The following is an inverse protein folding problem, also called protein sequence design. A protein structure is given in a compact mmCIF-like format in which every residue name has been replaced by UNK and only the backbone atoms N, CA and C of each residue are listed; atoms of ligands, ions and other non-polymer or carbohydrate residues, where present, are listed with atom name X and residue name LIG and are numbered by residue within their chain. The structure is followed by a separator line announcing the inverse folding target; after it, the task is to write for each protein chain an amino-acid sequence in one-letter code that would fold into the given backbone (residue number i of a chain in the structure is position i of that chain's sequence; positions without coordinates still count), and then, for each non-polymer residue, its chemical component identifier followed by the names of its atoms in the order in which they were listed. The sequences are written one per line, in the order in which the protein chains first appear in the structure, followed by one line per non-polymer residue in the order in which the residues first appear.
data_IF_014269374518
#
_entry.id   IF_014269374518
#
_cell.length_a   1.000
_cell.length_b   1.000
_cell.length_c   1.000
_cell.angle_alpha   90.00
_cell.angle_beta   90.00
_cell.angle_gamma   90.00
#
_symmetry.space_group_name_H-M   'P 1'
#
loop_
_entity.id
_entity.type
_entity.pdbx_description
1 polymer ?
#
# COMPACT_ATOMS: atom_id res chain seq x y z
N UNK A 1 55.00 -35.66 -51.41
CA UNK A 1 54.01 -35.97 -50.29
C UNK A 1 53.62 -34.61 -49.80
N UNK A 2 52.92 -34.40 -50.43
CA UNK A 2 51.80 -33.18 -49.92
C UNK A 2 50.75 -33.19 -48.52
N UNK A 3 51.33 -32.81 -47.75
CA UNK A 3 50.31 -32.56 -46.10
C UNK A 3 49.83 -31.00 -46.25
N UNK A 4 48.59 -31.22 -46.21
CA UNK A 4 47.83 -29.84 -45.82
C UNK A 4 47.00 -30.31 -44.74
N UNK A 5 47.53 -29.63 -43.69
CA UNK A 5 46.99 -29.48 -42.39
C UNK A 5 46.10 -28.42 -42.16
N UNK A 6 44.76 -29.02 -42.17
CA UNK A 6 43.55 -27.87 -41.53
C UNK A 6 43.39 -27.86 -40.21
N UNK A 7 43.72 -26.33 -39.93
CA UNK A 7 43.56 -25.89 -38.26
C UNK A 7 42.27 -25.25 -38.54
N UNK A 8 41.05 -26.31 -37.66
CA UNK A 8 40.46 -25.63 -36.90
C UNK A 8 40.11 -24.78 -35.74
N UNK A 9 39.42 -23.60 -35.36
CA UNK A 9 39.14 -22.56 -34.72
C UNK A 9 38.32 -22.83 -34.31
N UNK A 10 38.22 -23.00 -32.58
CA UNK A 10 37.12 -23.51 -31.74
C UNK A 10 37.00 -22.15 -31.30
N UNK A 11 35.36 -22.49 -31.50
CA UNK A 11 35.22 -20.53 -30.50
C UNK A 11 34.45 -20.87 -29.67
N UNK A 12 34.96 -20.51 -28.72
CA UNK A 12 34.67 -20.68 -27.25
C UNK A 12 33.75 -19.61 -27.12
N UNK A 13 32.34 -19.69 -26.69
CA UNK A 13 31.33 -19.07 -26.62
C UNK A 13 31.11 -19.14 -25.27
N UNK A 14 31.56 -17.80 -24.69
CA UNK A 14 31.14 -17.65 -23.10
C UNK A 14 30.15 -17.57 -22.90
N UNK A 15 29.11 -18.27 -22.23
CA UNK A 15 28.07 -18.14 -21.75
C UNK A 15 28.16 -17.34 -19.70
N UNK A 16 27.74 -16.59 -20.36
CA UNK A 16 27.77 -15.67 -19.08
C UNK A 16 25.88 -15.64 -18.38
N UNK A 17 26.11 -16.75 -17.43
CA UNK A 17 25.48 -16.88 -16.60
C UNK A 17 25.51 -16.29 -15.46
N UNK A 18 24.63 -15.17 -15.93
CA UNK A 18 24.03 -13.93 -14.95
C UNK A 18 23.22 -14.76 -13.88
N UNK A 19 23.70 -15.01 -12.49
CA UNK A 19 23.14 -15.78 -11.35
C UNK A 19 21.86 -14.20 -11.26
N UNK A 20 21.02 -14.35 -11.95
CA UNK A 20 20.03 -13.75 -10.75
C UNK A 20 20.26 -14.72 -9.42
N UNK A 21 21.00 -13.99 -8.43
CA UNK A 21 20.55 -14.48 -7.40
C UNK A 21 18.84 -14.78 -6.54
N UNK A 22 18.10 -15.51 -6.88
CA UNK A 22 16.76 -16.15 -6.57
C UNK A 22 17.09 -15.67 -4.72
N UNK A 23 17.36 -14.92 -4.22
CA UNK A 23 16.77 -14.02 -2.68
C UNK A 23 15.16 -14.04 -3.00
N UNK A 24 14.27 -14.79 -2.39
CA UNK A 24 12.73 -15.26 -2.54
C UNK A 24 12.64 -13.75 -1.43
N UNK A 25 12.13 -12.85 -2.64
CA UNK A 25 12.27 -11.50 -1.88
C UNK A 25 11.28 -11.20 -0.52
N UNK A 26 12.09 -10.94 0.23
CA UNK A 26 10.92 -10.75 1.41
C UNK A 26 9.78 -9.64 1.96
N UNK A 27 8.46 -10.09 1.28
CA UNK A 27 7.39 -9.68 1.17
C UNK A 27 7.29 -8.43 0.60
N UNK A 28 8.42 -7.57 0.28
CA UNK A 28 8.43 -6.01 -0.17
C UNK A 28 8.36 -6.27 -1.97
N UNK A 29 7.08 -5.70 -2.57
CA UNK A 29 7.08 -5.97 -3.88
C UNK A 29 7.17 -4.51 -4.56
N UNK A 30 8.05 -4.60 -5.56
CA UNK A 30 8.54 -3.45 -5.90
C UNK A 30 7.13 -3.10 -7.43
N UNK A 31 6.73 -1.57 -7.03
CA UNK A 31 5.85 -0.85 -7.74
C UNK A 31 6.19 -0.55 -9.10
N UNK A 32 5.82 -0.63 -10.28
CA UNK A 32 6.26 -0.06 -11.47
C UNK A 32 6.31 1.62 -11.32
N UNK A 33 7.45 1.92 -12.14
CA UNK A 33 7.97 3.38 -11.84
C UNK A 33 8.07 4.31 -13.23
N UNK A 34 7.78 3.29 -14.22
CA UNK A 34 8.02 4.04 -15.52
C UNK A 34 6.70 3.35 -16.83
N UNK A 35 6.16 4.18 -17.63
CA UNK A 35 5.27 3.36 -18.59
C UNK A 35 5.37 2.22 -19.35
N UNK A 36 4.95 1.41 -19.57
CA UNK A 36 4.33 0.68 -20.89
C UNK A 36 4.06 -0.98 -20.06
N UNK A 37 3.57 -0.57 -18.76
CA UNK A 37 2.85 -1.48 -17.96
C UNK A 37 1.79 -2.40 -17.88
N UNK A 38 1.32 -3.38 -17.46
CA UNK A 38 -0.12 -3.60 -18.13
C UNK A 38 -0.95 -2.95 -17.00
N UNK A 39 -0.53 -2.89 -15.80
CA UNK A 39 -1.65 -2.48 -14.65
C UNK A 39 -0.19 -1.28 -13.91
N UNK A 40 -1.63 -0.42 -13.35
CA UNK A 40 -0.02 0.43 -12.11
C UNK A 40 -0.33 -0.27 -10.77
N UNK A 41 -0.87 -1.28 -10.17
CA UNK A 41 -1.23 -1.96 -9.64
C UNK A 41 -0.56 -3.39 -9.57
N UNK A 42 0.09 -3.99 -8.35
CA UNK A 42 -0.07 -5.14 -8.07
C UNK A 42 -1.15 -5.85 -7.03
N UNK A 43 -1.38 -7.51 -7.33
CA UNK A 43 -2.09 -8.25 -6.67
C UNK A 43 -1.50 -8.41 -5.54
N UNK A 44 -1.48 -8.28 -4.21
CA UNK A 44 -1.30 -8.60 -2.93
C UNK A 44 -1.74 -9.69 -2.07
N UNK A 45 -3.31 -9.57 -2.15
CA UNK A 45 -3.59 -10.25 -1.06
C UNK A 45 -5.45 -10.54 -2.09
N UNK A 46 -5.80 -11.76 -2.75
CA UNK A 46 -7.06 -11.68 -3.48
C UNK A 46 -8.49 -12.56 -2.43
N UNK A 47 -7.93 -12.56 -1.51
CA UNK A 47 -8.99 -13.24 -0.28
C UNK A 47 -9.87 -12.90 -0.02
N UNK A 48 -11.00 -13.09 0.64
CA UNK A 48 -11.80 -12.18 1.67
C UNK A 48 -12.96 -11.35 0.47
N UNK A 49 -13.10 -11.80 -0.84
CA UNK A 49 -13.84 -11.36 -1.50
C UNK A 49 -13.80 -9.34 -1.74
N UNK A 50 -12.57 -8.50 -1.81
CA UNK A 50 -12.59 -7.77 -1.61
C UNK A 50 -13.03 -6.63 -0.36
N UNK A 51 -13.54 -7.42 0.95
CA UNK A 51 -14.49 -7.06 1.89
C UNK A 51 -15.24 -7.54 2.20
N UNK A 52 -16.18 -8.14 1.28
CA UNK A 52 -17.30 -9.10 1.75
C UNK A 52 -17.14 -10.43 2.24
N UNK A 53 -16.19 -11.17 2.50
CA UNK A 53 -16.27 -12.31 2.75
C UNK A 53 -14.88 -12.06 4.40
N UNK A 54 -14.34 -13.33 4.87
CA UNK A 54 -13.03 -13.44 5.73
C UNK A 54 -12.03 -13.45 4.91
N UNK A 55 -11.22 -12.20 5.31
CA UNK A 55 -9.97 -12.36 4.76
C UNK A 55 -8.81 -13.02 5.58
N UNK A 56 -7.93 -13.27 5.13
CA UNK A 56 -6.73 -14.27 5.63
C UNK A 56 -5.34 -13.93 5.25
N UNK A 57 -4.03 -13.71 5.35
CA UNK A 57 -2.99 -13.79 4.10
C UNK A 57 -2.79 -15.09 4.08
N UNK A 58 -2.66 -15.69 3.22
CA UNK A 58 -3.11 -17.27 2.74
C UNK A 58 -1.81 -17.86 2.62
N UNK A 59 -1.93 -18.65 3.41
CA UNK A 59 -0.65 -19.68 4.00
C UNK A 59 -0.12 -20.43 3.07
N UNK A 60 -0.36 -20.42 1.79
CA UNK A 60 0.21 -21.51 0.58
C UNK A 60 1.17 -20.55 0.09
N UNK A 61 1.44 -19.49 0.41
CA UNK A 61 2.47 -18.44 -0.14
C UNK A 61 2.01 -17.19 -1.08
N UNK A 62 0.58 -17.74 -1.34
CA UNK A 62 0.45 -16.55 -2.69
C UNK A 62 0.39 -15.16 -2.24
N UNK A 63 0.45 -14.77 -1.00
CA UNK A 63 0.59 -13.49 -0.28
C UNK A 63 2.22 -13.25 -1.16
N UNK A 64 2.33 -12.10 -1.87
CA UNK A 64 3.66 -11.71 -1.99
C UNK A 64 4.05 -10.55 -1.82
N UNK A 65 3.05 -9.73 -0.93
CA UNK A 65 3.24 -8.62 -0.14
C UNK A 65 3.35 -8.96 0.97
N UNK A 66 2.95 -9.87 1.65
CA UNK A 66 2.81 -10.15 2.80
C UNK A 66 3.98 -10.13 3.71
N UNK A 67 4.46 -9.46 4.89
CA UNK A 67 5.51 -9.53 6.19
C UNK A 67 5.07 -10.07 7.17
N UNK A 68 5.99 -11.23 7.50
CA UNK A 68 5.63 -11.45 9.44
C UNK A 68 6.97 -11.85 9.89
N UNK A 69 7.22 -11.09 10.98
CA UNK A 69 8.41 -11.81 11.69
C UNK A 69 8.19 -11.90 13.50
N UNK A 70 8.98 -12.64 13.80
CA UNK A 70 8.87 -13.05 15.46
C UNK A 70 8.55 -11.34 16.01
N UNK A 71 9.63 -10.75 15.51
CA UNK A 71 9.38 -9.14 16.08
C UNK A 71 8.26 -8.54 15.81
N UNK A 72 7.79 -8.27 14.63
CA UNK A 72 6.53 -7.50 13.86
C UNK A 72 5.56 -8.31 15.00
N UNK A 73 5.37 -9.58 15.47
CA UNK A 73 4.08 -10.03 15.73
C UNK A 73 4.36 -9.88 17.54
N UNK A 74 5.40 -9.34 17.79
CA UNK A 74 5.79 -8.86 19.37
C UNK A 74 5.05 -7.55 19.94
N UNK A 75 5.53 -6.48 18.84
CA UNK A 75 5.25 -5.32 18.32
C UNK A 75 5.23 -4.59 17.16
N UNK A 76 3.99 -4.06 16.67
CA UNK A 76 3.96 -3.61 14.93
C UNK A 76 5.38 -2.42 15.07
N UNK A 77 5.43 -1.71 16.08
CA UNK A 77 6.64 -0.82 16.08
C UNK A 77 8.42 -1.15 15.60
N UNK A 78 8.01 -2.85 15.73
CA UNK A 78 9.21 -3.19 15.32
C UNK A 78 9.45 -3.13 13.94
N UNK A 79 10.79 -2.75 13.40
CA UNK A 79 11.26 -2.35 12.34
C UNK A 79 10.95 -4.08 10.87
N UNK A 80 10.53 -3.53 9.92
CA UNK A 80 9.64 -4.30 9.14
C UNK A 80 11.03 -5.60 8.18
N UNK A 81 12.58 -4.47 8.51
CA UNK A 81 13.65 -5.38 7.65
C UNK A 81 14.71 -4.88 8.88
N UNK A 82 15.17 -6.15 9.07
CA UNK A 82 16.58 -6.13 9.46
C UNK A 82 17.58 -4.90 9.07
N UNK A 83 18.58 -4.46 10.04
CA UNK A 83 19.10 -3.26 10.23
C UNK A 83 18.71 -2.04 9.93
N UNK A 84 17.08 -1.79 10.19
CA UNK A 84 16.40 -0.65 10.11
C UNK A 84 15.88 -0.04 11.88
N UNK A 85 15.97 1.23 11.69
CA UNK A 85 15.83 1.42 13.37
C UNK A 85 14.59 2.45 12.86
N UNK A 86 13.79 2.53 14.49
CA UNK A 86 12.33 3.26 14.51
C UNK A 86 13.16 4.90 14.41
N UNK A 87 12.68 6.04 13.63
CA UNK A 87 13.27 7.21 13.44
C UNK A 87 11.79 8.25 13.87
N UNK A 88 10.54 8.00 13.95
CA UNK A 88 9.48 8.54 14.62
C UNK A 88 8.42 7.61 14.33
N UNK A 89 7.46 7.92 15.04
CA UNK A 89 5.99 7.71 14.99
C UNK A 89 4.75 9.20 14.97
N UNK A 90 3.83 8.67 14.39
CA UNK A 90 2.93 10.22 14.39
C UNK A 90 1.36 9.27 14.62
N UNK A 91 0.72 9.77 15.52
CA UNK A 91 -0.60 9.77 15.73
C UNK A 91 -1.49 10.68 15.56
N UNK A 92 -2.41 10.69 14.78
CA UNK A 92 -3.66 11.47 14.54
C UNK A 92 -5.18 10.81 14.59
N UNK A 93 -5.96 11.62 14.78
CA UNK A 93 -7.30 12.18 15.16
C UNK A 93 -7.55 12.12 13.55
N UNK A 94 -8.48 11.58 12.82
CA UNK A 94 -8.61 11.37 11.47
C UNK A 94 -10.61 12.24 11.97
N UNK A 95 -10.69 13.39 12.04
CA UNK A 95 -12.30 14.43 11.72
C UNK A 95 -12.94 14.14 10.52
N UNK A 96 -14.17 13.66 10.75
CA UNK A 96 -14.79 14.18 9.17
C UNK A 96 -15.01 14.98 9.15
N UNK A 97 -15.35 16.00 7.93
CA UNK A 97 -16.28 17.45 8.05
C UNK A 97 -17.86 17.14 7.53
N UNK A 98 -18.19 18.67 7.83
CA UNK A 98 -19.73 18.77 7.44
C UNK A 98 -19.59 18.24 5.96
N UNK A 99 -20.94 17.63 5.47
CA UNK A 99 -22.03 17.53 6.14
C UNK A 99 -22.05 16.07 6.76
N UNK A 100 -20.94 14.86 6.46
CA UNK A 100 -20.73 14.01 7.29
C UNK A 100 -20.50 13.95 8.58
N UNK A 101 -19.63 14.72 9.54
CA UNK A 101 -19.82 15.14 10.93
C UNK A 101 -20.84 14.51 11.96
N UNK A 102 -20.41 13.26 12.61
CA UNK A 102 -21.26 12.63 13.51
C UNK A 102 -21.32 13.46 14.86
N UNK A 103 -21.59 12.65 15.73
CA UNK A 103 -21.58 13.30 17.01
C UNK A 103 -20.34 13.26 18.11
N UNK A 104 -19.42 12.19 17.34
CA UNK A 104 -17.90 12.01 17.80
C UNK A 104 -17.17 12.89 17.02
N UNK A 105 -16.00 13.58 17.54
CA UNK A 105 -15.09 14.40 17.03
C UNK A 105 -14.08 13.85 16.22
N UNK A 106 -13.92 12.47 15.86
CA UNK A 106 -13.49 11.73 15.08
C UNK A 106 -13.78 10.26 14.93
N UNK A 107 -13.26 9.96 13.59
CA UNK A 107 -13.96 8.81 12.94
C UNK A 107 -13.05 8.13 12.61
N UNK A 108 -11.83 7.57 13.11
CA UNK A 108 -10.53 6.79 13.30
C UNK A 108 -9.31 7.35 13.66
N UNK A 109 -8.76 6.65 13.99
CA UNK A 109 -6.82 6.50 14.39
C UNK A 109 -6.08 6.79 13.35
N UNK A 110 -5.27 7.83 13.02
CA UNK A 110 -4.62 6.98 11.71
C UNK A 110 -2.72 7.30 12.60
N UNK A 111 -1.95 6.01 12.93
CA UNK A 111 -1.05 5.44 13.02
C UNK A 111 -0.31 5.90 11.62
N UNK A 112 1.36 6.27 11.84
CA UNK A 112 2.23 6.24 11.31
C UNK A 112 3.43 6.29 11.77
N UNK A 113 4.46 5.33 10.98
CA UNK A 113 5.79 5.36 11.87
C UNK A 113 6.76 5.39 10.53
N UNK A 114 7.84 5.92 10.80
CA UNK A 114 9.08 5.64 10.04
C UNK A 114 10.61 4.99 10.23
N UNK A 115 11.26 4.02 10.33
CA UNK A 115 12.42 3.32 10.05
C UNK A 115 13.19 3.88 8.71
N UNK A 116 14.49 3.41 9.78
CA UNK A 116 15.62 3.88 8.35
C UNK A 116 16.61 3.12 8.51
N UNK A 117 17.22 2.52 7.57
CA UNK A 117 18.57 1.67 7.85
C UNK A 117 19.93 2.29 8.15
N UNK A 118 20.85 2.13 9.00
CA UNK A 118 22.20 2.38 9.32
C UNK A 118 22.58 3.58 8.22
N UNK A 119 22.78 2.93 7.11
CA UNK A 119 23.36 3.45 5.97
C UNK A 119 22.82 4.86 5.49
N UNK A 120 21.70 5.32 6.04
CA UNK A 120 20.89 6.64 5.80
C UNK A 120 20.74 6.99 4.18
N UNK A 121 20.34 5.58 3.86
CA UNK A 121 20.03 5.46 2.23
C UNK A 121 18.56 4.70 2.18
N UNK A 122 18.15 4.04 2.92
CA UNK A 122 16.73 3.83 2.93
C UNK A 122 15.84 3.75 3.71
N UNK A 123 14.68 3.89 3.51
CA UNK A 123 13.21 4.59 4.85
C UNK A 123 12.32 3.63 4.56
N UNK A 124 12.04 3.06 5.51
CA UNK A 124 10.20 2.36 5.56
C UNK A 124 9.19 3.26 5.97
N UNK A 125 8.28 3.33 5.58
CA UNK A 125 6.96 4.33 6.01
C UNK A 125 5.96 3.12 6.43
N UNK A 126 5.48 3.35 7.53
CA UNK A 126 4.37 2.90 7.61
C UNK A 126 3.19 4.03 7.90
N UNK A 127 1.77 2.91 7.12
CA UNK A 127 0.23 3.52 7.71
C UNK A 127 -0.44 2.51 8.04
N UNK A 128 -1.30 2.56 9.13
CA UNK A 128 -2.46 2.10 9.91
C UNK A 128 -3.57 2.87 10.31
N UNK A 129 -4.73 2.28 9.67
CA UNK A 129 -5.79 3.42 10.38
C UNK A 129 -6.58 2.26 10.90
N UNK A 130 -7.20 2.74 12.07
CA UNK A 130 -8.31 1.94 13.41
C UNK A 130 -9.18 2.93 13.00
N UNK A 131 -10.34 2.57 12.85
CA UNK A 131 -11.52 2.89 12.73
C UNK A 131 -12.44 2.92 14.26
N UNK A 132 -13.04 4.00 14.44
CA UNK A 132 -13.97 4.23 15.81
C UNK A 132 -15.02 3.91 15.90
N UNK A 133 -15.74 3.96 17.53
CA UNK A 133 -17.53 3.62 16.82
C UNK A 133 -17.80 4.79 17.00
N UNK A 134 -18.02 5.60 15.69
CA UNK A 134 -17.98 6.53 15.46
C UNK A 134 -18.87 6.88 14.26
N UNK A 135 -20.63 6.70 14.22
CA UNK A 135 -20.98 7.18 13.41
C UNK A 135 -21.32 8.00 12.70
N UNK A 136 -21.45 8.44 10.95
CA UNK A 136 -21.78 9.52 10.47
C UNK A 136 -23.28 10.25 11.28
N UNK A 137 -23.26 11.60 9.91
CA UNK A 137 -24.53 12.15 10.84
C UNK A 137 -25.87 11.85 10.00
N UNK A 138 -25.40 10.69 8.97
CA UNK A 138 -26.73 10.03 8.68
C UNK A 138 -26.78 8.19 9.24
N UNK A 139 -26.14 8.06 10.78
CA UNK A 139 -25.98 6.50 11.47
C UNK A 139 -25.28 5.73 10.84
N UNK A 140 -25.04 5.68 9.63
CA UNK A 140 -23.88 4.99 8.94
C UNK A 140 -22.69 5.13 9.16
N UNK A 141 -21.74 3.68 9.16
CA UNK A 141 -20.26 4.12 9.61
C UNK A 141 -19.60 4.13 8.25
N UNK A 142 -18.81 5.32 8.13
CA UNK A 142 -17.74 5.12 7.20
C UNK A 142 -17.21 4.15 7.05
N UNK A 143 -16.50 3.62 5.74
CA UNK A 143 -15.85 2.49 5.06
C UNK A 143 -15.14 3.11 4.33
N UNK A 144 -13.63 2.86 4.85
CA UNK A 144 -12.55 2.67 3.79
C UNK A 144 -11.49 1.88 3.02
N UNK A 145 -11.98 2.30 1.64
CA UNK A 145 -11.43 0.85 1.07
C UNK A 145 -10.31 1.10 0.44
N UNK A 146 -9.75 2.61 0.31
CA UNK A 146 -8.39 2.84 -0.36
C UNK A 146 -7.78 4.04 0.58
N UNK A 147 -6.19 3.86 0.51
CA UNK A 147 -5.61 4.80 1.28
C UNK A 147 -4.21 5.16 0.37
N UNK A 148 -4.53 6.39 -0.40
CA UNK A 148 -3.36 7.27 -1.01
C UNK A 148 -2.66 7.77 -0.52
N UNK A 149 -0.88 7.64 -0.70
CA UNK A 149 0.02 8.38 -0.13
C UNK A 149 0.73 9.06 -1.09
N UNK A 150 0.77 10.11 -0.53
CA UNK A 150 1.64 10.97 -1.56
C UNK A 150 3.44 11.19 -1.17
N UNK A 151 4.19 11.71 -2.30
CA UNK A 151 5.45 12.07 -1.78
C UNK A 151 6.24 11.41 -2.04
N UNK A 152 6.04 10.33 -3.18
CA UNK A 152 7.84 9.66 -3.67
C UNK A 152 7.80 9.95 -5.11
N UNK A 153 7.75 11.04 -5.94
CA UNK A 153 7.75 11.55 -7.17
C UNK A 153 9.04 10.92 -7.11
N UNK A 154 9.96 10.59 -8.21
CA UNK A 154 10.82 10.45 -8.72
C UNK A 154 12.01 9.38 -7.83
N UNK A 155 11.37 8.81 -7.09
CA UNK A 155 11.78 7.70 -6.39
C UNK A 155 11.31 6.13 -6.63
N UNK A 156 12.24 5.29 -6.77
CA UNK A 156 12.00 3.68 -6.72
C UNK A 156 11.07 3.51 -5.06
N UNK A 157 10.11 3.05 -5.03
CA UNK A 157 8.81 2.67 -4.40
C UNK A 157 8.50 0.95 -4.26
N UNK A 158 8.77 0.20 -2.86
CA UNK A 158 8.68 -1.35 -2.77
C UNK A 158 7.35 -1.22 -1.51
N UNK A 159 6.20 -1.76 -1.83
CA UNK A 159 5.33 -2.26 -0.79
C UNK A 159 5.13 -3.68 -0.17
N UNK A 160 4.95 -3.44 1.24
CA UNK A 160 4.62 -4.79 1.63
C UNK A 160 3.38 -4.25 2.80
N UNK A 161 2.87 -5.70 3.20
CA UNK A 161 2.45 -5.33 4.54
C UNK A 161 2.56 -6.22 5.85
N UNK A 162 2.20 -6.19 6.89
CA UNK A 162 2.19 -7.06 8.32
C UNK A 162 0.64 -7.07 8.52
N UNK A 163 -0.04 -8.08 8.32
CA UNK A 163 -1.30 -8.75 9.08
C UNK A 163 -0.96 -9.26 10.43
N UNK A 164 -1.84 -8.10 11.15
CA UNK A 164 -2.17 -8.58 12.93
C UNK A 164 -3.06 -9.37 12.92
N UNK A 165 -2.68 -10.61 13.40
CA UNK A 165 -3.23 -11.96 13.36
C UNK A 165 -4.74 -11.82 14.24
N UNK A 166 -5.90 -11.87 13.21
CA UNK A 166 -6.97 -12.30 13.93
C UNK A 166 -7.28 -11.99 15.74
N UNK A 167 -7.87 -10.99 16.44
CA UNK A 167 -8.42 -11.34 17.22
C UNK A 167 -9.92 -11.24 17.28
N UNK A 168 -10.67 -11.96 18.54
CA UNK A 168 -11.99 -12.22 18.38
C UNK A 168 -12.34 -11.37 19.36
N UNK A 169 -11.98 -10.31 19.63
CA UNK A 169 -12.62 -9.12 20.22
C UNK A 169 -12.84 -8.02 19.10
N UNK A 170 -14.05 -7.41 19.40
CA UNK A 170 -14.90 -6.54 18.86
C UNK A 170 -14.37 -5.55 18.48
N UNK A 171 -14.31 -5.20 17.07
CA UNK A 171 -12.92 -3.89 16.79
C UNK A 171 -11.48 -4.37 16.99
N UNK A 172 -11.40 -5.63 16.82
CA UNK A 172 -9.70 -6.34 16.61
C UNK A 172 -9.65 -7.19 15.66
N UNK A 173 -10.64 -7.11 14.75
CA UNK A 173 -10.30 -7.65 13.43
C UNK A 173 -9.62 -6.45 12.25
N UNK A 174 -8.30 -7.34 12.19
CA UNK A 174 -7.72 -6.80 10.76
C UNK A 174 -7.80 -7.22 9.49
N UNK A 175 -7.91 -5.88 8.74
CA UNK A 175 -8.03 -6.51 7.07
C UNK A 175 -6.70 -6.04 6.49
N UNK A 176 -6.88 -7.22 5.23
CA UNK A 176 -5.53 -7.73 4.34
C UNK A 176 -5.63 -5.94 3.47
N UNK A 177 -4.15 -5.99 2.91
CA UNK A 177 -4.03 -5.76 1.62
C UNK A 177 -4.16 -6.06 0.34
N UNK A 178 -5.17 -5.94 -0.25
CA UNK A 178 -6.01 -6.47 -1.41
C UNK A 178 -4.87 -6.60 -2.71
N UNK A 179 -4.45 -5.39 -2.49
CA UNK A 179 -3.76 -4.81 -4.39
C UNK A 179 -3.05 -3.71 -3.47
N UNK A 180 -2.15 -3.33 -4.50
CA UNK A 180 -1.72 -1.86 -4.64
C UNK A 180 -0.78 -1.57 -5.75
N UNK A 181 -1.11 -0.17 -5.49
CA UNK A 181 -0.31 0.67 -6.49
C UNK A 181 0.26 1.90 -7.04
N UNK A 182 1.10 2.22 -8.04
CA UNK A 182 1.81 3.21 -8.48
C UNK A 182 0.76 4.38 -9.02
N UNK A 183 -0.49 4.63 -8.35
CA UNK A 183 -1.57 5.71 -8.70
C UNK A 183 -1.91 6.57 -7.78
N UNK A 184 -2.79 7.68 -7.87
CA UNK A 184 -3.51 8.02 -7.31
C UNK A 184 -4.89 8.18 -6.98
N UNK A 185 -5.16 7.21 -8.76
CA UNK A 185 -6.31 7.02 -8.89
C UNK A 185 -6.91 5.63 -8.26
N UNK A 186 -7.90 5.64 -7.00
CA UNK A 186 -9.10 4.43 -6.49
C UNK A 186 -9.66 3.70 -7.61
N UNK A 187 -9.64 2.70 -7.68
CA UNK A 187 -10.15 1.90 -8.58
C UNK A 187 -11.49 0.68 -7.78
N UNK A 188 -13.01 0.82 -7.93
CA UNK A 188 -13.86 -0.22 -7.16
C UNK A 188 -13.14 -1.37 -7.61
N UNK A 189 -13.41 -2.57 -6.84
CA UNK A 189 -13.14 -3.91 -7.12
C UNK A 189 -13.89 -5.09 -6.58
N UNK A 190 -14.00 -5.88 -7.62
CA UNK A 190 -14.85 -7.34 -6.66
C UNK A 190 -14.01 -8.37 -7.06
N UNK A 191 -14.54 -9.88 -6.43
CA UNK A 191 -14.08 -10.93 -6.29
C UNK A 191 -14.12 -11.61 -8.04
N UNK A 192 -12.95 -11.68 -8.86
CA UNK A 192 -12.58 -11.90 -10.21
C UNK A 192 -12.47 -10.85 -11.14
N UNK A 193 -12.38 -9.87 -10.58
CA UNK A 193 -12.31 -8.54 -11.70
C UNK A 193 -10.56 -8.26 -11.51
N UNK A 194 -9.68 -8.29 -12.75
CA UNK A 194 -8.82 -7.79 -13.34
C UNK A 194 -8.24 -6.67 -12.68
N UNK A 195 -7.00 -6.66 -12.43
CA UNK A 195 -6.28 -5.51 -12.04
C UNK A 195 -6.72 -4.89 -13.37
N UNK A 196 -6.79 -3.25 -12.67
CA UNK A 196 -6.82 -2.12 -13.61
C UNK A 196 -5.90 -1.77 -14.53
N UNK A 197 -6.49 -1.29 -15.99
CA UNK A 197 -5.53 -1.53 -16.96
C UNK A 197 -4.56 0.18 -16.81
N UNK A 198 -3.43 0.08 -17.38
CA UNK A 198 -2.62 1.26 -17.14
C UNK A 198 -3.12 2.56 -17.68
N UNK A 199 -3.41 3.77 -17.61
CA UNK A 199 -3.97 4.70 -18.73
C UNK A 199 -2.42 5.77 -18.66
N UNK A 200 -2.12 5.88 -19.71
CA UNK A 200 -0.83 7.55 -19.51
C UNK A 200 -1.19 7.97 -18.90
N UNK A 201 -0.01 8.85 -17.96
CA UNK A 201 -0.50 10.15 -17.39
C UNK A 201 -0.17 11.34 -18.18
N UNK A 202 -1.15 12.19 -17.92
CA UNK A 202 -1.84 12.27 -16.84
C UNK A 202 -4.00 11.85 -17.10
N UNK A 203 -4.26 10.72 -16.10
CA UNK A 203 -5.21 11.15 -15.26
C UNK A 203 -4.94 11.96 -14.26
N UNK A 204 -4.24 13.11 -14.38
CA UNK A 204 -4.60 14.06 -13.15
C UNK A 204 -5.90 14.07 -12.75
N UNK A 205 -6.80 14.28 -11.68
CA UNK A 205 -7.89 14.50 -11.48
C UNK A 205 -8.73 13.50 -10.85
N UNK A 206 -8.76 11.97 -10.89
CA UNK A 206 -9.71 11.39 -10.75
C UNK A 206 -9.31 10.72 -9.74
N UNK A 207 -9.75 10.56 -8.38
CA UNK A 207 -9.53 9.91 -7.49
C UNK A 207 -10.36 9.04 -7.55
N UNK A 208 -11.42 8.80 -7.90
CA UNK A 208 -11.94 7.32 -7.53
C UNK A 208 -12.63 7.21 -9.07
N UNK A 209 -12.12 6.25 -9.83
CA UNK A 209 -12.52 6.59 -11.19
C UNK A 209 -13.75 5.35 -11.24
N UNK A 210 -14.82 5.17 -12.24
CA UNK A 210 -15.65 4.56 -12.94
C UNK A 210 -15.31 3.23 -13.72
N UNK A 211 -13.82 3.09 -14.13
CA UNK A 211 -13.72 2.32 -14.77
C UNK A 211 -12.79 1.28 -14.10
N UNK A 212 -12.55 0.26 -15.20
CA UNK A 212 -11.13 -0.61 -14.07
C UNK A 212 -10.20 -0.32 -14.82
N UNK A 213 -10.10 1.49 -15.03
CA UNK A 213 -8.41 1.65 -14.96
C UNK A 213 -7.73 2.55 -14.10
N UNK A 214 -6.70 3.13 -14.11
CA UNK A 214 -5.74 3.54 -13.33
C UNK A 214 -4.48 4.86 -13.80
N UNK A 215 -4.50 5.61 -13.95
CA UNK A 215 -3.06 6.38 -14.06
C UNK A 215 -1.80 6.24 -13.26
N UNK A 216 -0.94 5.77 -14.05
CA UNK A 216 0.61 5.98 -13.59
C UNK A 216 0.69 7.26 -12.48
N UNK A 217 1.34 6.89 -11.15
CA UNK A 217 1.48 8.54 -10.60
C UNK A 217 2.60 7.83 -10.09
N UNK A 218 4.10 8.82 -10.20
CA UNK A 218 5.16 9.07 -9.87
C UNK A 218 5.13 9.35 -8.35
N UNK A 219 4.29 10.27 -7.91
CA UNK A 219 4.01 10.19 -6.56
C UNK A 219 3.34 9.82 -5.42
N UNK A 220 2.39 9.29 -6.11
CA UNK A 220 1.61 8.41 -5.69
C UNK A 220 1.58 6.71 -5.02
N UNK A 221 1.23 6.48 -4.30
CA UNK A 221 1.37 5.24 -3.78
C UNK A 221 -0.50 4.70 -3.40
N UNK A 222 -1.01 4.08 -3.84
CA UNK A 222 -2.72 3.62 -3.29
C UNK A 222 -2.57 2.29 -3.06
N UNK A 223 -3.00 2.08 -1.77
CA UNK A 223 -3.61 0.87 -0.97
C UNK A 223 -5.27 0.70 -1.08
N UNK A 224 -5.05 -0.86 -1.25
CA UNK A 224 -6.91 -0.99 -1.21
C UNK A 224 -7.24 -2.28 -0.29
N UNK A 225 -7.77 -1.89 0.63
CA UNK A 225 -7.97 -2.63 1.67
C UNK A 225 -9.78 -2.39 1.99
N UNK A 226 -10.50 -2.68 3.19
CA UNK A 226 -11.88 -2.38 3.28
C UNK A 226 -11.95 -2.35 4.94
N UNK A 227 -12.07 -1.33 5.20
CA UNK A 227 -12.08 -1.20 7.03
C UNK A 227 -13.25 -0.23 7.13
N UNK A 228 -14.17 -0.79 8.11
CA UNK A 228 -14.79 0.38 8.61
C UNK A 228 -15.19 -0.47 10.86
N UNK A 229 -15.82 0.35 11.46
CA UNK A 229 -15.92 -0.02 12.48
C UNK A 229 -17.32 -0.81 12.60
N UNK A 230 -18.13 -1.17 11.59
CA UNK A 230 -19.49 -1.61 11.73
C UNK A 230 -19.97 -1.45 9.98
N UNK A 231 -19.72 -2.91 9.54
CA UNK A 231 -20.40 -3.55 8.17
C UNK A 231 -21.81 -3.93 8.43
N UNK A 232 -22.94 -3.49 7.45
CA UNK A 232 -23.90 -4.41 7.09
C UNK A 232 -23.46 -5.63 7.09
N UNK A 233 -22.92 -5.89 6.08
CA UNK A 233 -22.42 -7.39 5.66
C UNK A 233 -21.98 -8.25 6.55
N UNK A 234 -22.15 -8.45 7.99
CA UNK A 234 -21.90 -9.24 9.06
C UNK A 234 -20.32 -9.76 9.38
N UNK A 235 -19.13 -8.65 8.16
CA UNK A 235 -17.57 -9.01 8.70
C UNK A 235 -17.10 -7.70 8.85
N UNK A 236 -17.09 -7.32 10.27
CA UNK A 236 -16.79 -6.23 10.49
C UNK A 236 -15.04 -5.95 10.95
N UNK A 237 -14.23 -5.34 10.20
CA UNK A 237 -12.77 -4.85 9.83
C UNK A 237 -12.12 -3.85 10.68
N UNK A 238 -12.45 -3.15 12.17
CA UNK A 238 -12.00 -1.58 12.30
C UNK A 238 -10.91 -1.47 11.89
N UNK A 239 -10.07 -2.40 11.89
CA UNK A 239 -8.41 -2.35 11.90
C UNK A 239 -7.53 -2.48 10.28
N UNK A 240 -6.85 -1.65 9.46
CA UNK A 240 -6.18 -1.85 8.41
C UNK A 240 -4.97 -2.51 8.75
N UNK A 241 -4.45 -3.69 8.29
CA UNK A 241 -3.15 -4.08 8.17
C UNK A 241 -1.97 -3.00 7.65
N UNK A 242 -0.60 -2.45 8.36
CA UNK A 242 -0.02 -1.77 8.21
C UNK A 242 0.33 -2.07 6.97
N UNK A 243 0.83 -1.07 6.37
CA UNK A 243 0.87 -0.71 4.92
C UNK A 243 2.31 -0.22 5.16
N UNK A 244 3.60 -0.81 4.46
CA UNK A 244 4.93 -0.52 4.13
C UNK A 244 4.79 0.08 2.92
N UNK A 245 5.86 1.40 3.02
CA UNK A 245 6.45 1.77 1.92
C UNK A 245 7.87 1.77 2.07
N UNK A 246 8.76 1.10 1.10
CA UNK A 246 10.08 1.35 1.41
C UNK A 246 11.15 2.19 -0.08
N UNK A 247 11.62 3.07 0.30
CA UNK A 247 12.02 4.37 -0.83
C UNK A 247 13.27 4.65 -0.22
N UNK A 248 14.23 5.29 -0.92
CA UNK A 248 15.22 5.68 -1.18
C UNK A 248 14.98 7.02 -0.69
N UNK A 249 15.75 7.35 0.63
CA UNK A 249 15.54 8.29 1.40
C UNK A 249 17.35 8.97 1.71
N UNK A 250 17.28 10.07 2.47
CA UNK A 250 18.60 10.50 3.19
C UNK A 250 18.29 10.66 4.58
N UNK A 251 19.26 10.96 5.50
CA UNK A 251 19.37 11.07 7.06
C UNK A 251 18.35 12.35 7.83
N UNK A 252 17.98 12.78 6.71
CA UNK A 252 16.64 14.17 7.34
C UNK A 252 15.52 13.34 7.68
N UNK A 253 15.18 14.01 8.87
CA UNK A 253 13.49 13.54 9.11
C UNK A 253 12.49 13.62 8.29
N UNK A 254 11.46 12.90 7.92
CA UNK A 254 10.07 13.72 7.30
C UNK A 254 9.68 14.47 8.01
N UNK A 255 8.80 15.43 7.40
CA UNK A 255 7.92 16.18 7.49
C UNK A 255 6.00 16.10 7.67
N UNK A 256 5.81 16.32 8.33
CA UNK A 256 4.47 16.31 8.12
C UNK A 256 3.45 17.59 7.68
N UNK A 257 3.13 17.08 6.52
CA UNK A 257 2.25 17.53 5.42
C UNK A 257 0.98 17.43 5.31
N UNK A 258 -0.08 18.79 5.09
CA UNK A 258 -1.53 18.71 4.68
C UNK A 258 -1.57 17.75 3.29
N UNK A 259 -2.65 17.22 3.94
CA UNK A 259 -3.07 16.10 1.93
C UNK A 259 -2.10 15.66 1.91
N UNK A 260 -1.10 14.38 2.70
CA UNK A 260 -0.39 13.75 2.44
C UNK A 260 -1.30 12.26 2.10
N UNK A 261 -1.85 11.89 2.67
CA UNK A 261 -2.55 10.68 2.86
C UNK A 261 -4.32 10.88 2.57
N UNK A 262 -4.72 10.26 1.47
CA UNK A 262 -6.10 10.42 1.24
C UNK A 262 -7.25 8.85 1.40
N UNK A 263 -7.58 9.02 2.39
CA UNK A 263 -8.86 8.09 2.24
C UNK A 263 -9.94 7.84 2.08
N UNK A 264 -10.29 7.13 1.38
CA UNK A 264 -11.30 6.80 0.34
C UNK A 264 -12.22 5.97 0.60
N UNK A 265 -13.75 6.13 0.66
CA UNK A 265 -14.57 5.33 0.10
C UNK A 265 -15.09 4.98 -1.90
N UNK A 266 -14.51 4.05 -2.07
CA UNK A 266 -14.60 3.29 -3.57
C UNK A 266 -16.32 3.17 -3.24
N UNK A 267 -16.87 3.06 -4.52
CA UNK A 267 -18.65 2.74 -4.71
C UNK A 267 -18.82 1.44 -4.87
N UNK A 268 -18.03 0.37 -3.77
CA UNK A 268 -18.62 -1.24 -3.29
C UNK A 268 -19.64 -0.64 -2.60
N UNK A 269 -21.14 -1.60 -2.72
CA UNK A 269 -21.51 -2.29 -2.03
C UNK A 269 -22.45 -0.91 -1.98
N UNK A 270 -22.70 -0.14 -2.78
CA UNK A 270 -23.54 0.93 -3.17
C UNK A 270 -23.21 2.39 -2.26
N UNK A 271 -22.13 2.08 -1.68
CA UNK A 271 -22.25 3.39 -0.58
C UNK A 271 -21.62 4.50 -1.91
N UNK A 272 -21.86 5.84 -0.91
CA UNK A 272 -21.17 7.04 -2.02
C UNK A 272 -19.72 7.16 -1.93
N UNK A 273 -19.07 7.46 -2.89
CA UNK A 273 -17.69 7.96 -3.01
C UNK A 273 -17.84 9.00 -2.26
N UNK A 274 -16.52 8.87 -0.63
CA UNK A 274 -15.91 10.01 -0.17
C UNK A 274 -14.44 9.94 -0.13
N UNK A 275 -14.11 10.94 -0.16
CA UNK A 275 -12.55 11.21 0.20
C UNK A 275 -12.26 12.02 0.94
N UNK A 276 -11.63 11.96 2.18
CA UNK A 276 -11.11 12.66 3.24
C UNK A 276 -9.57 12.92 2.93
N UNK A 277 -8.94 13.88 2.25
CA UNK A 277 -7.46 14.43 2.91
C UNK A 277 -7.17 14.83 4.18
N UNK A 278 -6.23 13.95 5.00
CA UNK A 278 -5.09 14.39 5.83
C UNK A 278 -4.32 14.62 5.98
N UNK A 279 -3.62 15.51 6.95
CA UNK A 279 -2.33 15.33 7.54
C UNK A 279 -1.36 13.70 7.53
N UNK A 280 0.11 13.89 6.72
CA UNK A 280 0.65 12.69 6.88
C UNK A 280 2.44 12.75 6.90
N UNK A 281 3.43 12.06 7.13
CA UNK A 281 4.40 12.23 6.94
C UNK A 281 4.78 12.15 5.76
N UNK A 282 5.44 12.63 4.92
CA UNK A 282 6.73 12.35 3.94
C UNK A 282 8.07 12.82 4.11
N UNK A 283 8.46 12.39 2.73
CA UNK A 283 10.08 12.91 2.88
C UNK A 283 10.51 14.40 2.78
N UNK A 284 11.23 14.76 3.47
CA UNK A 284 11.50 16.34 3.78
C UNK A 284 11.45 16.88 2.00
N UNK A 285 12.10 16.78 0.74
CA UNK A 285 11.76 17.01 -0.47
C UNK A 285 11.06 16.87 -0.54
N UNK A 286 10.11 15.89 -0.49
CA UNK A 286 8.67 15.74 -1.22
C UNK A 286 7.66 16.86 -1.22
N UNK A 287 7.40 16.95 -2.72
CA UNK A 287 6.64 17.88 -3.28
C UNK A 287 4.97 17.22 -3.30
N UNK A 288 4.42 17.47 -2.86
CA UNK A 288 2.94 17.04 -2.74
C UNK A 288 2.24 17.60 -4.15
N UNK A 289 2.29 17.04 -5.55
CA UNK A 289 1.64 17.64 -6.58
C UNK A 289 0.34 17.82 -6.41
N UNK A 290 0.20 19.23 -6.32
CA UNK A 290 -1.25 19.74 -6.53
C UNK A 290 -1.96 19.04 -7.28
N UNK A 291 -3.24 17.89 -7.57
CA UNK A 291 -3.66 17.47 -8.13
C UNK A 291 -4.24 18.75 -9.74
#
# INVERSE_FOLDING_TARGET
MKWTGIFQTAVISMLVVTSTSLFAKTGFVDLPHTGDVPSAYVLCNPTGEYGLANSSPPDNGNDTCSITSPELIKSALNAPLEGFNLVGVMVSDVAMPAPYAGQANAVAVLSEAIWRNKENTQCVLATHLHMKDAPLANGEYWEVTDIARGGFAGKDVAIAYFHKPHSEEIGGNTEVLFRAGRSFTSVPTVAGTPLPTTKNAPSANTAISNENAAALSENWVNFTTDVSFKDTDVSTRAISSIFYIRYNCDARDPINKPSAIHLRTTMQNGQKPLELAVPGLIPVDAVLEQF
#
